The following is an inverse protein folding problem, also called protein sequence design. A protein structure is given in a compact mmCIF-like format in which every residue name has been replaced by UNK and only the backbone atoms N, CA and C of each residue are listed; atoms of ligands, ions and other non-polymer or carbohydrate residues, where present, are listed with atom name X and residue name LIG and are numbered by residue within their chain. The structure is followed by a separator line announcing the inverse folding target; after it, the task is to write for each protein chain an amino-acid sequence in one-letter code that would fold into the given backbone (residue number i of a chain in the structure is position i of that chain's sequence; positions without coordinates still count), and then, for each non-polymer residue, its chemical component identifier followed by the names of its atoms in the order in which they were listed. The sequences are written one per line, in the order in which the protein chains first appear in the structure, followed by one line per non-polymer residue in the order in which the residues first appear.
data_IF_743856475145
#
_entry.id   IF_743856475145
#
_cell.length_a   1.000
_cell.length_b   1.000
_cell.length_c   1.000
_cell.angle_alpha   90.00
_cell.angle_beta   90.00
_cell.angle_gamma   90.00
#
_symmetry.space_group_name_H-M   'P 1'
#
loop_
_entity.id
_entity.type
_entity.pdbx_description
1 polymer ?
#
# COMPACT_ATOMS: atom_id res chain seq x y z
N UNK A 1 -11.02 19.98 0.79
CA UNK A 1 -12.56 18.64 0.77
C UNK A 1 -11.58 17.58 0.51
N UNK A 2 -10.84 17.54 -0.31
CA UNK A 2 -9.88 15.92 -0.69
C UNK A 2 -9.04 16.01 0.06
N UNK A 3 -7.96 17.21 -0.09
CA UNK A 3 -7.00 16.63 0.96
C UNK A 3 -7.26 16.75 2.30
N UNK A 4 -8.12 17.41 3.25
CA UNK A 4 -8.35 17.22 4.10
C UNK A 4 -9.07 16.01 4.79
N UNK A 5 -9.43 15.62 3.48
CA UNK A 5 -10.41 13.76 4.51
C UNK A 5 -9.19 13.20 4.54
N UNK A 6 -8.18 13.25 3.39
CA UNK A 6 -7.04 12.33 3.12
C UNK A 6 -6.27 12.45 4.60
N UNK A 7 -5.92 13.83 5.10
CA UNK A 7 -5.25 13.65 6.01
C UNK A 7 -6.07 13.39 7.33
N UNK A 8 -7.12 13.47 7.41
CA UNK A 8 -8.08 13.10 8.74
C UNK A 8 -8.35 11.83 9.16
N UNK A 9 -8.27 10.96 7.20
CA UNK A 9 -7.97 9.99 7.47
C UNK A 9 -6.44 8.91 8.46
N UNK A 10 -5.62 9.19 8.24
CA UNK A 10 -4.25 9.52 8.39
C UNK A 10 -4.01 9.53 10.16
N UNK A 11 -4.78 11.06 10.28
CA UNK A 11 -5.09 11.06 12.10
C UNK A 11 -5.84 10.32 12.86
N UNK A 12 -6.80 9.79 12.12
CA UNK A 12 -8.07 9.30 12.80
C UNK A 12 -7.03 7.58 12.85
N UNK A 13 -6.65 6.95 12.04
CA UNK A 13 -6.05 5.95 12.14
C UNK A 13 -4.56 6.21 12.90
N UNK A 14 -3.95 6.88 13.63
CA UNK A 14 -2.79 7.01 14.10
C UNK A 14 -3.82 7.28 15.66
N UNK A 15 -5.15 8.02 15.80
CA UNK A 15 -5.19 8.45 17.65
C UNK A 15 -6.39 8.31 18.14
N UNK A 16 -6.95 7.28 17.22
CA UNK A 16 -8.28 6.97 17.74
C UNK A 16 -8.53 5.16 17.63
N UNK A 17 -8.81 4.70 18.07
CA UNK A 17 -9.08 3.48 18.06
C UNK A 17 -10.09 2.72 17.38
N UNK A 18 -9.19 2.45 15.96
CA UNK A 18 -9.72 1.87 14.88
C UNK A 18 -9.64 0.78 14.26
N UNK A 19 -9.00 0.45 15.09
CA UNK A 19 -9.25 -1.49 14.87
C UNK A 19 -9.91 -2.12 14.95
N UNK A 20 -9.62 -3.33 14.39
CA UNK A 20 -10.71 -4.38 14.01
C UNK A 20 -10.72 -5.01 15.17
N UNK A 21 -12.09 -4.95 16.67
CA UNK A 21 -12.38 -5.38 17.71
C UNK A 21 -12.18 -6.76 17.75
N UNK A 22 -12.45 -7.56 16.37
CA UNK A 22 -12.12 -8.89 16.42
C UNK A 22 -11.04 -9.48 15.58
N UNK A 23 -10.20 -11.06 16.47
CA UNK A 23 -9.52 -10.92 15.55
C UNK A 23 -9.21 -12.52 15.25
N UNK A 24 -9.43 -12.69 14.13
CA UNK A 24 -10.23 -14.37 13.80
C UNK A 24 -8.71 -15.20 13.20
N UNK A 25 -7.45 -14.64 13.36
CA UNK A 25 -6.47 -15.44 13.61
C UNK A 25 -5.81 -15.74 14.80
N UNK A 26 -7.25 -15.70 15.44
CA UNK A 26 -6.87 -16.33 17.39
C UNK A 26 -7.38 -17.85 16.71
N UNK A 27 -8.22 -18.33 15.83
CA UNK A 27 -9.01 -19.21 15.44
C UNK A 27 -7.97 -20.37 14.68
N UNK A 28 -6.75 -20.05 14.01
CA UNK A 28 -6.00 -20.31 13.19
C UNK A 28 -4.54 -20.77 14.37
N UNK A 29 -3.95 -22.34 14.35
CA UNK A 29 -3.49 -23.03 15.03
C UNK A 29 -2.09 -23.53 13.88
N UNK A 30 -0.87 -22.89 14.16
CA UNK A 30 0.00 -23.79 13.19
C UNK A 30 0.62 -25.08 14.01
N UNK A 31 0.60 -25.98 14.16
CA UNK A 31 0.67 -27.50 14.50
C UNK A 31 2.41 -26.79 14.37
N UNK A 32 2.96 -27.12 16.11
CA UNK A 32 4.17 -27.09 16.30
C UNK A 32 5.21 -28.38 15.86
N UNK A 33 6.02 -28.01 15.07
CA UNK A 33 7.06 -29.35 15.38
C UNK A 33 8.20 -29.06 16.47
N UNK A 34 8.11 -29.49 17.55
CA UNK A 34 9.76 -29.62 18.19
C UNK A 34 10.90 -30.05 17.87
N UNK A 35 11.28 -30.65 16.83
CA UNK A 35 12.24 -30.78 16.07
C UNK A 35 12.25 -31.04 14.43
N UNK A 36 12.54 -29.99 14.11
CA UNK A 36 12.47 -29.76 12.75
C UNK A 36 13.97 -30.21 11.83
N UNK A 37 13.36 -30.96 11.23
CA UNK A 37 15.38 -31.38 9.87
C UNK A 37 15.18 -30.60 9.05
N UNK A 38 15.04 -29.16 9.64
CA UNK A 38 15.57 -27.99 8.45
C UNK A 38 16.60 -27.18 9.12
N UNK A 39 17.59 -26.57 8.53
CA UNK A 39 18.45 -25.30 8.95
C UNK A 39 18.04 -24.25 8.31
N UNK A 40 17.70 -23.27 10.23
CA UNK A 40 17.11 -21.92 9.96
C UNK A 40 18.07 -21.26 8.69
N UNK A 41 18.96 -21.37 8.44
CA UNK A 41 20.17 -20.53 7.30
C UNK A 41 18.79 -20.72 6.32
N UNK A 42 18.75 -21.99 5.67
CA UNK A 42 18.15 -22.26 4.27
C UNK A 42 16.46 -21.94 4.30
N UNK A 43 16.16 -21.07 5.10
CA UNK A 43 14.60 -21.14 5.18
C UNK A 43 14.66 -19.82 4.04
N UNK A 44 14.41 -19.91 2.79
CA UNK A 44 13.72 -19.25 1.95
C UNK A 44 12.72 -18.64 1.88
N UNK A 45 12.51 -17.07 2.23
CA UNK A 45 11.04 -16.65 2.30
C UNK A 45 10.48 -15.77 0.99
N UNK A 46 11.77 -16.07 0.09
CA UNK A 46 11.10 -14.99 -1.97
C UNK A 46 10.19 -15.73 -1.95
N UNK A 47 9.52 -14.78 -3.20
CA UNK A 47 8.15 -15.23 -3.68
C UNK A 47 8.20 -14.48 -4.89
N UNK A 48 7.27 -14.86 -5.76
CA UNK A 48 7.36 -14.57 -7.31
C UNK A 48 5.72 -13.89 -7.44
N UNK A 49 5.72 -13.11 -7.61
CA UNK A 49 3.83 -12.05 -7.85
C UNK A 49 4.30 -11.66 -9.17
N UNK A 50 3.30 -11.76 -10.07
CA UNK A 50 3.18 -11.28 -11.09
C UNK A 50 4.63 -11.00 -12.06
N UNK A 51 5.51 -11.99 -12.11
CA UNK A 51 6.59 -12.01 -12.74
C UNK A 51 7.67 -10.89 -12.06
N UNK A 52 7.47 -10.64 -10.74
CA UNK A 52 8.43 -10.26 -10.07
C UNK A 52 8.82 -10.98 -8.69
N UNK A 53 10.32 -11.14 -8.48
CA UNK A 53 10.58 -11.09 -7.26
C UNK A 53 10.51 -10.15 -5.76
N UNK A 54 10.22 -10.98 -5.14
CA UNK A 54 10.04 -10.25 -3.73
C UNK A 54 11.28 -11.32 -2.64
N UNK A 55 11.76 -10.34 -1.89
CA UNK A 55 12.76 -11.05 -0.71
C UNK A 55 11.94 -11.63 0.46
N UNK A 56 10.43 -11.08 0.65
CA UNK A 56 9.71 -12.17 1.51
C UNK A 56 8.22 -11.46 0.71
N UNK A 57 7.40 -12.86 1.47
CA UNK A 57 5.94 -13.03 0.66
C UNK A 57 5.04 -11.65 1.38
N UNK A 58 5.97 -9.72 1.38
CA UNK A 58 4.61 -9.44 2.23
C UNK A 58 4.45 -8.52 1.08
N UNK A 59 3.53 -6.71 1.39
CA UNK A 59 3.40 -5.99 0.54
C UNK A 59 2.70 -5.12 1.35
N UNK A 60 3.61 -3.82 1.31
CA UNK A 60 2.45 -2.88 2.19
C UNK A 60 1.49 -2.73 1.59
N UNK A 61 0.13 -2.58 1.82
CA UNK A 61 -1.16 -2.27 1.54
C UNK A 61 -1.69 -0.75 1.07
N UNK A 62 -1.86 -0.43 0.35
CA UNK A 62 -2.16 1.16 -0.40
C UNK A 62 -2.78 1.46 0.93
N UNK A 63 -2.42 3.33 1.55
CA UNK A 63 -2.66 3.75 2.67
C UNK A 63 -2.96 5.32 1.80
N UNK A 64 -2.04 6.05 1.74
CA UNK A 64 -2.15 7.49 1.74
C UNK A 64 -1.68 8.09 0.18
N UNK A 65 -1.68 9.27 0.16
CA UNK A 65 -1.02 10.24 -0.78
C UNK A 65 -1.61 11.27 -1.20
N UNK A 66 -2.30 12.30 -1.76
CA UNK A 66 -2.68 13.41 -2.08
C UNK A 66 -3.62 14.55 -1.04
N UNK A 67 -1.83 14.68 -0.31
CA UNK A 67 -1.83 15.67 0.80
C UNK A 67 -0.14 15.67 0.83
N UNK A 68 0.24 17.51 1.43
CA UNK A 68 1.63 17.57 1.27
C UNK A 68 2.53 16.33 1.82
N UNK A 69 1.85 16.32 3.13
CA UNK A 69 2.56 15.00 4.09
C UNK A 69 2.37 13.84 3.78
N UNK A 70 1.41 13.51 2.98
CA UNK A 70 1.38 12.27 2.54
C UNK A 70 2.57 11.52 1.93
N UNK A 71 3.10 12.51 1.52
CA UNK A 71 4.65 12.84 0.46
C UNK A 71 5.90 12.07 1.09
N UNK A 72 5.92 12.14 2.24
CA UNK A 72 6.73 12.02 3.28
C UNK A 72 6.75 10.82 3.84
N UNK A 73 5.21 10.54 4.77
CA UNK A 73 4.95 9.53 4.65
C UNK A 73 5.04 7.85 3.56
N UNK A 74 4.89 8.47 2.10
CA UNK A 74 5.28 7.46 1.19
C UNK A 74 6.47 7.49 0.85
N UNK A 75 7.31 8.15 0.92
CA UNK A 75 8.92 8.35 0.96
C UNK A 75 9.43 7.54 1.85
N UNK A 76 9.03 7.05 3.16
CA UNK A 76 9.41 6.36 4.47
C UNK A 76 9.43 4.91 4.03
N UNK A 77 7.78 4.77 3.86
CA UNK A 77 7.93 3.56 3.56
C UNK A 77 8.10 3.19 2.49
N UNK A 78 8.42 3.67 1.13
CA UNK A 78 9.05 3.09 0.08
C UNK A 78 10.44 3.25 0.12
N UNK A 79 11.05 3.81 1.19
CA UNK A 79 12.76 3.39 1.85
C UNK A 79 12.85 1.94 2.32
N UNK A 80 11.45 2.03 3.55
CA UNK A 80 12.07 0.48 3.73
C UNK A 80 11.25 -0.55 3.29
N UNK A 81 10.27 -0.19 2.02
CA UNK A 81 10.14 -1.49 1.53
C UNK A 81 10.80 -1.90 0.55
N UNK A 82 11.98 -0.94 0.13
CA UNK A 82 13.08 -0.89 -1.03
C UNK A 82 14.45 -2.08 -0.45
N UNK A 83 14.85 -1.39 0.92
CA UNK A 83 15.71 -2.06 1.95
C UNK A 83 15.25 -3.50 2.04
N UNK A 84 13.82 -3.79 2.33
CA UNK A 84 13.40 -5.06 2.71
C UNK A 84 13.15 -5.76 1.10
N UNK A 85 13.08 -5.27 0.34
CA UNK A 85 12.63 -5.84 -1.21
C UNK A 85 11.63 -6.49 -1.10
N UNK A 86 10.79 -5.77 -0.20
CA UNK A 86 9.20 -6.27 -0.42
C UNK A 86 8.01 -5.62 -1.22
N UNK A 87 6.74 -5.62 -1.19
CA UNK A 87 5.76 -5.33 -2.51
C UNK A 87 5.29 -3.87 -2.10
N UNK A 88 4.89 -3.07 -2.49
CA UNK A 88 4.17 -1.54 -2.44
C UNK A 88 3.15 -0.95 -3.25
N UNK A 89 2.34 -0.90 -2.39
CA UNK A 89 0.97 -0.60 -2.87
C UNK A 89 0.70 1.45 -2.31
N UNK A 90 0.65 2.22 -3.59
CA UNK A 90 -0.01 3.51 -3.15
C UNK A 90 -1.64 3.70 -2.53
N UNK A 91 -1.69 4.82 -1.91
CA UNK A 91 -2.95 4.77 -1.88
C UNK A 91 -3.84 5.26 -2.80
N UNK A 92 -5.12 5.64 -2.60
CA UNK A 92 -6.06 6.14 -3.62
C UNK A 92 -5.57 7.49 -4.92
N UNK A 93 -5.15 6.80 -5.59
CA UNK A 93 -4.56 7.94 -6.67
C UNK A 93 -5.80 9.02 -7.83
N UNK A 94 -6.99 9.42 -7.47
CA UNK A 94 -7.75 10.33 -7.53
C UNK A 94 -7.12 11.68 -7.22
N UNK A 95 -7.18 11.88 -6.33
CA UNK A 95 -6.29 13.07 -6.19
C UNK A 95 -4.72 13.61 -6.76
N UNK A 96 -4.24 12.82 -7.43
CA UNK A 96 -3.21 13.01 -7.91
C UNK A 96 -3.63 13.25 -9.69
N UNK A 97 -4.91 12.47 -9.95
CA UNK A 97 -5.28 12.67 -11.20
C UNK A 97 -6.27 13.62 -11.25
N UNK A 98 -7.10 13.94 -9.98
CA UNK A 98 -7.96 15.18 -10.34
C UNK A 98 -6.95 16.39 -10.08
N UNK A 99 -5.78 16.50 -9.52
CA UNK A 99 -4.55 17.72 -9.39
C UNK A 99 -3.50 17.45 -9.41
N UNK A 100 -2.99 17.63 -10.64
CA UNK A 100 -1.39 17.65 -10.85
C UNK A 100 -0.75 17.85 -9.97
N UNK A 101 -0.75 18.87 -9.20
CA UNK A 101 0.18 19.38 -7.99
C UNK A 101 0.08 18.31 -6.85
N UNK A 102 -0.83 17.25 -6.91
CA UNK A 102 -0.43 16.39 -5.67
C UNK A 102 -0.19 14.72 -6.62
N UNK A 103 0.58 14.75 -7.57
CA UNK A 103 1.26 13.93 -8.33
C UNK A 103 2.49 13.60 -7.52
N UNK A 104 3.49 14.14 -7.19
CA UNK A 104 4.57 14.36 -6.65
C UNK A 104 4.01 13.19 -5.17
N UNK A 105 3.35 13.70 -4.11
CA UNK A 105 3.08 12.71 -3.30
C UNK A 105 2.61 11.14 -3.38
N UNK A 106 2.42 10.79 -4.48
CA UNK A 106 2.40 9.09 -5.22
C UNK A 106 3.55 8.87 -5.32
N UNK A 107 4.43 9.76 -6.84
CA UNK A 107 5.36 9.42 -8.11
C UNK A 107 6.75 9.18 -6.91
N UNK A 108 6.83 9.85 -5.69
CA UNK A 108 8.10 10.24 -4.83
C UNK A 108 8.52 8.45 -4.53
N UNK A 109 7.60 7.59 -4.65
CA UNK A 109 7.77 6.47 -4.23
C UNK A 109 9.19 5.23 -5.57
N UNK A 110 9.23 6.37 -6.48
CA UNK A 110 9.89 5.69 -8.09
C UNK A 110 11.25 6.03 -7.39
N UNK A 111 11.70 6.82 -6.72
CA UNK A 111 13.28 7.25 -6.12
C UNK A 111 13.69 5.88 -5.69
N UNK A 112 12.76 4.84 -5.59
CA UNK A 112 13.14 4.17 -4.72
C UNK A 112 13.10 2.55 -5.33
N UNK A 113 14.21 1.56 -4.84
CA UNK A 113 13.90 -0.06 -5.36
C UNK A 113 13.65 -0.65 -4.89
N UNK A 114 12.06 -0.22 -5.70
CA UNK A 114 11.32 -1.52 -4.56
C UNK A 114 10.52 -2.73 -6.35
N UNK A 115 10.80 -3.79 -5.88
CA UNK A 115 10.86 -4.75 -6.24
C UNK A 115 9.04 -4.72 -7.13
N UNK A 116 8.20 -4.46 -6.73
CA UNK A 116 7.11 -4.17 -6.92
C UNK A 116 5.96 -3.34 -6.37
N UNK A 117 5.63 -2.68 -7.04
CA UNK A 117 4.67 -1.41 -6.88
C UNK A 117 3.47 -1.78 -7.57
N UNK A 118 2.30 -0.96 -7.08
CA UNK A 118 0.81 -1.35 -6.63
C UNK A 118 0.34 -0.15 -7.24
N UNK A 119 -0.53 0.45 -8.36
CA UNK A 119 -0.88 1.74 -8.08
C UNK A 119 -3.01 0.86 -7.60
N UNK A 120 -3.41 2.23 -7.43
CA UNK A 120 -4.70 2.43 -6.93
C UNK A 120 -5.73 2.99 -6.78
N UNK A 121 -6.48 2.69 -7.91
CA UNK A 121 -7.95 3.64 -7.99
C UNK A 121 -9.13 2.87 -7.28
N UNK A 122 -10.22 3.76 -7.22
CA UNK A 122 -11.35 3.06 -6.30
C UNK A 122 -11.95 2.24 -7.67
N UNK A 123 -13.14 1.49 -7.54
CA UNK A 123 -13.75 1.09 -7.87
C UNK A 123 -15.20 2.13 -8.96
N UNK A 124 -15.38 2.86 -8.20
CA UNK A 124 -16.55 4.14 -8.43
C UNK A 124 -16.24 5.20 -9.25
N UNK A 125 -14.65 4.97 -9.43
CA UNK A 125 -14.45 6.24 -10.54
C UNK A 125 -14.41 5.49 -11.99
N UNK A 126 -14.35 4.26 -11.85
CA UNK A 126 -14.65 3.58 -13.09
C UNK A 126 -16.62 3.85 -14.24
N UNK A 127 -17.01 3.96 -13.35
CA UNK A 127 -18.81 4.30 -14.00
C UNK A 127 -19.01 5.78 -13.62
N UNK A 128 -20.43 5.92 -14.16
CA UNK A 128 -21.05 6.97 -14.18
C UNK A 128 -21.01 7.22 -12.86
N UNK A 129 -21.26 8.62 -12.04
CA UNK A 129 -21.84 9.23 -10.79
C UNK A 129 -22.40 9.96 -11.07
N UNK A 130 -23.76 10.82 -10.88
CA UNK A 130 -24.39 11.64 -10.82
C UNK A 130 -24.05 12.66 -10.79
N UNK A 131 -22.74 12.98 -10.59
CA UNK A 131 -21.58 14.33 -10.71
C UNK A 131 -20.48 14.28 -11.54
N UNK A 132 -19.77 12.91 -11.95
CA UNK A 132 -18.68 12.93 -12.25
C UNK A 132 -19.14 12.00 -13.43
N UNK A 133 -18.01 12.07 -14.72
CA UNK A 133 -17.63 11.23 -15.68
C UNK A 133 -16.62 10.07 -14.92
N UNK A 134 -16.76 9.25 -15.87
CA UNK A 134 -15.82 8.10 -15.41
C UNK A 134 -14.75 8.42 -16.06
N UNK A 135 -13.63 7.67 -14.84
CA UNK A 135 -12.28 8.10 -15.30
C UNK A 135 -11.91 6.73 -16.93
N UNK A 136 -10.96 7.41 -17.51
CA UNK A 136 -10.94 7.21 -18.39
C UNK A 136 -9.39 7.20 -19.33
N UNK A 137 -8.73 6.13 -20.42
CA UNK A 137 -7.04 6.49 -20.80
C UNK A 137 -7.25 6.99 -21.96
N UNK A 138 -9.14 7.37 -22.56
CA UNK A 138 -8.67 8.21 -23.61
C UNK A 138 -9.29 9.60 -23.15
N UNK A 139 -8.39 10.60 -23.54
CA UNK A 139 -8.78 12.11 -24.08
C UNK A 139 -8.92 11.85 -25.47
#
# INVERSE_FOLDING_TARGET
MIQERKNEHVRICLEKNVQASKNYWKDVHLVHNALPEIDKNEINISAKLFGKRLKAPIIVAGMTGGFQDAKKINEKLAEAASILGIGFGVGSQRAGIENKLLEETYSAVKKYDIPFVIGNIGAPQLVRQKNRKPLSIRE
#
